data_IF_765740498149
#
_entry.id   IF_765740498149
#
_cell.length_a   1.000
_cell.length_b   1.000
_cell.length_c   1.000
_cell.angle_alpha   90.00
_cell.angle_beta   90.00
_cell.angle_gamma   90.00
#
_symmetry.space_group_name_H-M   'P 1'
#
loop_
_entity.id
_entity.type
_entity.pdbx_description
1 polymer ?
#
# COMPACT_ATOMS: atom_id res chain seq x y z
N UNK A 1 15.94 -13.45 9.20
CA UNK A 1 15.99 -13.60 7.69
C UNK A 1 16.66 -13.53 6.63
N UNK A 2 17.55 -14.20 6.13
CA UNK A 2 18.75 -14.49 4.98
C UNK A 2 17.93 -13.90 3.91
N UNK A 3 18.28 -12.58 3.33
CA UNK A 3 18.08 -12.38 1.87
C UNK A 3 18.77 -12.07 0.72
N UNK A 4 19.46 -13.34 1.65
CA UNK A 4 20.79 -13.34 0.33
C UNK A 4 20.27 -14.02 -1.42
N UNK A 5 20.71 -13.25 -2.39
CA UNK A 5 21.16 -13.28 -3.73
C UNK A 5 19.54 -14.43 -4.22
N UNK A 6 18.70 -14.22 -3.47
CA UNK A 6 17.37 -14.60 -4.86
C UNK A 6 16.68 -13.48 -5.40
N UNK A 7 17.22 -12.73 -5.84
CA UNK A 7 16.55 -11.93 -6.92
C UNK A 7 15.42 -11.98 -7.80
N UNK A 8 14.41 -12.16 -7.92
CA UNK A 8 13.53 -12.78 -8.81
C UNK A 8 12.95 -13.15 -10.11
N UNK A 9 13.27 -12.22 -10.65
CA UNK A 9 12.80 -11.78 -12.13
C UNK A 9 13.31 -10.33 -12.67
N UNK A 10 13.89 -10.67 -13.60
CA UNK A 10 13.92 -9.24 -14.58
C UNK A 10 13.30 -9.04 -15.37
N UNK A 11 11.81 -8.35 -14.44
CA UNK A 11 10.77 -8.16 -15.11
C UNK A 11 11.21 -6.33 -15.34
N UNK A 12 10.65 -6.04 -17.10
CA UNK A 12 10.89 -4.64 -16.87
C UNK A 12 10.09 -3.92 -16.12
N UNK A 13 10.50 -2.90 -15.74
CA UNK A 13 10.28 -1.40 -15.17
C UNK A 13 8.13 -1.11 -15.64
N UNK A 14 7.66 -1.11 -14.92
CA UNK A 14 6.77 -0.68 -15.59
C UNK A 14 5.73 0.59 -15.22
N UNK A 15 5.53 1.25 -15.57
CA UNK A 15 5.42 2.96 -14.83
C UNK A 15 4.01 2.73 -14.88
N UNK A 16 3.10 3.83 -14.54
CA UNK A 16 1.61 4.01 -13.96
C UNK A 16 1.20 5.27 -15.03
N UNK A 17 -0.18 5.63 -14.71
CA UNK A 17 -0.98 6.41 -15.52
C UNK A 17 -1.07 7.42 -13.85
N UNK A 18 -0.63 7.39 -12.68
CA UNK A 18 -0.77 7.80 -11.78
C UNK A 18 0.67 8.12 -11.14
N UNK A 19 1.75 8.36 -12.21
CA UNK A 19 3.20 8.20 -11.71
C UNK A 19 3.16 10.28 -11.21
N UNK A 20 2.23 11.29 -11.71
CA UNK A 20 2.34 12.45 -10.95
C UNK A 20 1.44 12.22 -9.23
N UNK A 21 0.51 11.26 -8.92
CA UNK A 21 0.27 11.29 -8.03
C UNK A 21 1.34 10.73 -6.87
N UNK A 22 2.06 9.47 -7.68
CA UNK A 22 2.92 8.41 -6.86
C UNK A 22 3.95 9.44 -6.66
N UNK A 23 4.64 10.74 -7.06
CA UNK A 23 5.77 11.53 -7.36
C UNK A 23 4.79 12.04 -5.78
N UNK A 24 3.94 13.16 -6.25
CA UNK A 24 3.30 13.79 -4.95
C UNK A 24 3.39 13.04 -4.00
N UNK A 25 2.87 12.05 -3.34
CA UNK A 25 2.75 10.61 -2.63
C UNK A 25 4.02 10.75 -1.72
N UNK A 26 5.13 10.14 -2.49
CA UNK A 26 6.35 10.25 -2.18
C UNK A 26 6.97 11.48 -1.72
N UNK A 27 6.46 12.97 -2.12
CA UNK A 27 7.50 13.81 -1.81
C UNK A 27 6.38 14.36 -0.45
N UNK A 28 5.08 13.78 0.03
CA UNK A 28 4.35 14.23 1.19
C UNK A 28 5.07 13.69 2.40
N UNK A 29 5.50 12.41 2.29
CA UNK A 29 6.66 11.87 3.17
C UNK A 29 7.74 13.01 4.08
N UNK A 30 7.34 13.45 4.79
CA UNK A 30 8.21 14.76 5.37
C UNK A 30 8.57 14.41 6.76
N UNK A 31 7.94 13.42 7.42
CA UNK A 31 8.50 13.01 8.41
C UNK A 31 10.12 12.37 8.67
N UNK A 32 10.69 13.47 9.39
CA UNK A 32 11.84 12.92 10.12
C UNK A 32 12.76 11.42 9.83
N UNK A 33 11.55 10.73 10.73
CA UNK A 33 12.04 9.38 10.74
C UNK A 33 11.43 8.07 9.90
N UNK A 34 11.03 8.97 8.70
CA UNK A 34 10.87 8.17 7.41
C UNK A 34 11.50 8.78 6.50
N UNK A 35 12.59 9.77 6.17
CA UNK A 35 13.71 10.19 5.12
C UNK A 35 13.71 9.46 4.34
N UNK A 36 14.61 8.17 4.92
CA UNK A 36 15.35 7.08 4.57
C UNK A 36 14.48 6.65 3.63
N UNK A 37 13.20 6.16 4.23
CA UNK A 37 12.06 5.42 3.00
C UNK A 37 12.02 6.35 2.25
N UNK A 38 11.74 7.76 2.01
CA UNK A 38 11.25 8.31 1.34
C UNK A 38 12.62 8.74 -0.08
N UNK A 39 13.57 8.67 0.19
CA UNK A 39 14.63 8.37 -0.17
C UNK A 39 15.10 7.44 -1.38
N UNK A 40 14.90 6.50 -0.33
CA UNK A 40 14.99 4.97 -1.01
C UNK A 40 13.87 4.75 -2.57
N UNK A 41 12.65 4.99 -1.91
CA UNK A 41 11.07 5.33 -2.88
C UNK A 41 11.57 6.12 -3.60
N UNK A 42 11.96 7.42 -4.15
CA UNK A 42 12.09 8.24 -4.62
C UNK A 42 13.11 7.89 -5.97
N UNK A 43 14.21 7.32 -5.31
CA UNK A 43 15.52 6.69 -5.80
C UNK A 43 14.85 5.41 -6.88
N UNK A 44 13.77 4.16 -6.18
CA UNK A 44 13.42 3.22 -6.76
C UNK A 44 12.60 3.48 -7.90
N UNK A 45 11.48 4.63 -7.93
CA UNK A 45 9.90 4.30 -8.04
C UNK A 45 9.69 3.93 -9.75
N UNK A 46 10.88 4.44 -10.57
CA UNK A 46 10.94 4.31 -12.05
C UNK A 46 11.50 2.32 -12.65
N UNK A 47 11.88 2.07 -11.27
CA UNK A 47 12.77 0.15 -11.35
C UNK A 47 11.45 -0.36 -10.96
N UNK A 48 10.57 0.07 -10.44
CA UNK A 48 9.54 -1.01 -9.92
C UNK A 48 7.98 -1.24 -10.74
N UNK A 49 7.90 -2.12 -10.34
CA UNK A 49 6.13 -2.81 -11.05
C UNK A 49 4.93 -2.19 -10.27
N UNK A 50 4.58 -1.29 -11.03
CA UNK A 50 3.29 -0.74 -10.03
C UNK A 50 2.14 -1.06 -10.92
N UNK A 51 1.44 -1.49 -10.34
CA UNK A 51 0.28 -2.45 -10.04
C UNK A 51 -1.14 -1.50 -9.76
N UNK A 52 -2.44 -1.67 -10.27
CA UNK A 52 -3.31 -1.23 -9.86
C UNK A 52 -4.25 -2.72 -9.32
N UNK A 53 -5.02 -2.69 -8.36
CA UNK A 53 -5.82 -3.42 -7.94
C UNK A 53 -7.63 -2.60 -8.78
N UNK A 54 -7.90 -3.55 -9.52
CA UNK A 54 -9.35 -3.28 -10.16
C UNK A 54 -10.77 -4.14 -9.40
N UNK A 55 -10.55 -4.51 -8.08
CA UNK A 55 -11.26 -5.18 -6.86
C UNK A 55 -11.04 -6.80 -7.44
N UNK A 56 -10.10 -7.36 -8.26
CA UNK A 56 -10.23 -8.73 -8.54
C UNK A 56 -9.93 -9.90 -7.17
N UNK A 57 -9.50 -9.14 -6.08
CA UNK A 57 -9.28 -10.10 -5.08
C UNK A 57 -10.52 -10.08 -4.02
N UNK A 58 -11.16 -9.78 -4.71
CA UNK A 58 -12.49 -9.58 -3.86
C UNK A 58 -14.00 -10.10 -4.91
N UNK A 59 -14.97 -10.32 -3.74
CA UNK A 59 -16.23 -11.21 -4.76
C UNK A 59 -16.62 -10.38 -5.88
N UNK A 60 -17.23 -10.64 -6.83
CA UNK A 60 -17.78 -9.73 -7.97
C UNK A 60 -18.87 -8.93 -7.16
N UNK A 61 -18.73 -7.88 -7.59
CA UNK A 61 -19.70 -6.56 -7.14
C UNK A 61 -19.27 -5.99 -5.72
N UNK A 62 -18.38 -6.22 -5.07
CA UNK A 62 -18.29 -6.24 -4.12
C UNK A 62 -17.30 -4.74 -4.15
N UNK A 63 -18.34 -3.79 -3.28
CA UNK A 63 -17.89 -1.99 -3.34
C UNK A 63 -17.03 -1.57 -2.31
N UNK A 64 -15.64 -1.31 -3.23
CA UNK A 64 -14.61 -0.88 -2.33
C UNK A 64 -14.48 0.65 -2.36
N UNK A 65 -15.46 1.71 -3.08
CA UNK A 65 -15.61 2.89 -2.98
C UNK A 65 -14.58 3.21 -4.75
N UNK A 66 -15.38 3.87 -5.53
CA UNK A 66 -14.78 4.67 -6.55
C UNK A 66 -13.69 5.37 -6.31
N UNK A 67 -13.41 5.80 -5.36
CA UNK A 67 -12.06 6.65 -5.13
C UNK A 67 -11.03 5.57 -5.18
N UNK A 68 -11.02 4.05 -4.54
CA UNK A 68 -10.13 3.04 -4.32
C UNK A 68 -9.66 2.27 -5.71
N UNK A 69 -11.30 2.70 -6.70
CA UNK A 69 -11.19 2.10 -8.09
C UNK A 69 -10.16 3.19 -9.23
N UNK A 70 -10.47 4.44 -8.96
CA UNK A 70 -9.75 5.51 -9.99
C UNK A 70 -8.72 5.64 -9.36
N UNK A 71 -8.05 5.78 -8.07
CA UNK A 71 -6.21 5.98 -8.09
C UNK A 71 -5.69 4.54 -6.89
N UNK A 72 -5.77 3.77 -6.89
CA UNK A 72 -4.71 3.21 -6.27
C UNK A 72 -3.38 2.12 -6.64
N UNK A 73 -2.19 1.89 -6.09
CA UNK A 73 -1.41 1.80 -6.78
C UNK A 73 -0.45 0.28 -5.56
N UNK A 74 -0.06 -0.92 -6.08
CA UNK A 74 0.70 -1.79 -5.35
C UNK A 74 2.06 -2.00 -6.09
N UNK A 75 3.02 -1.81 -5.53
CA UNK A 75 4.28 -2.74 -5.78
C UNK A 75 4.51 -3.25 -4.37
N UNK A 76 5.18 -4.77 -5.33
CA UNK A 76 5.55 -5.64 -4.09
C UNK A 76 6.97 -5.92 -4.25
N UNK A 77 7.88 -5.95 -3.32
CA UNK A 77 9.43 -5.95 -3.02
C UNK A 77 9.53 -7.03 -2.38
N UNK A 78 9.09 -7.90 -1.66
CA UNK A 78 8.97 -9.39 -1.10
C UNK A 78 7.76 -10.26 -1.22
N UNK A 79 7.89 -11.28 -1.55
CA UNK A 79 7.04 -11.84 -2.06
C UNK A 79 7.27 -13.31 -2.64
N UNK A 80 6.00 -14.25 -3.30
CA UNK A 80 6.22 -15.28 -4.31
C UNK A 80 6.66 -15.01 -5.43
N UNK A 81 5.76 -13.42 -5.65
CA UNK A 81 5.89 -13.42 -7.36
C UNK A 81 6.04 -12.20 -7.12
N UNK A 82 7.22 -11.48 -6.56
CA UNK A 82 7.59 -9.88 -6.41
C UNK A 82 8.31 -9.36 -7.47
N UNK A 83 8.80 -8.34 -7.50
CA UNK A 83 9.63 -7.57 -8.56
C UNK A 83 11.03 -7.24 -7.84
N UNK A 84 11.50 -7.81 -6.83
CA UNK A 84 12.19 -8.04 -5.79
C UNK A 84 13.01 -9.22 -5.18
N UNK A 85 12.32 -9.30 -4.07
CA UNK A 85 13.10 -10.81 -3.37
C UNK A 85 12.09 -12.02 -3.39
N UNK A 86 12.45 -13.03 -3.26
CA UNK A 86 11.66 -14.47 -3.19
C UNK A 86 11.39 -14.55 -2.18
N UNK A 87 9.90 -15.24 -1.01
CA UNK A 87 9.67 -15.57 -0.16
C UNK A 87 8.42 -16.25 -0.02
N UNK A 88 8.39 -17.44 0.55
CA UNK A 88 7.07 -18.16 0.00
C UNK A 88 6.02 -18.00 1.38
N UNK A 89 6.24 -17.01 2.19
CA UNK A 89 5.08 -17.25 3.47
C UNK A 89 5.28 -15.66 3.92
N UNK A 90 5.67 -14.50 3.22
CA UNK A 90 6.14 -13.45 3.72
C UNK A 90 5.91 -12.19 2.57
N UNK A 91 5.48 -11.03 2.91
CA UNK A 91 4.95 -9.97 1.87
C UNK A 91 5.16 -8.48 2.34
N UNK A 92 6.15 -8.11 1.76
CA UNK A 92 6.68 -6.63 1.81
C UNK A 92 6.03 -5.95 0.39
N UNK A 93 5.21 -4.75 0.84
CA UNK A 93 5.15 -3.45 -0.48
C UNK A 93 4.69 -2.30 -0.17
N UNK A 94 4.23 -2.08 -0.89
CA UNK A 94 4.35 -0.28 -1.21
C UNK A 94 2.72 -0.31 -1.35
N UNK A 95 1.95 0.32 -0.76
CA UNK A 95 0.25 0.96 -0.97
C UNK A 95 0.48 2.38 -1.64
N UNK A 96 -0.30 2.53 -2.41
CA UNK A 96 -0.65 4.11 -2.34
C UNK A 96 -2.05 3.94 -2.66
N UNK A 97 -2.82 5.17 -1.90
CA UNK A 97 -4.14 5.46 -2.59
C UNK A 97 -4.03 6.79 -2.59
N UNK A 98 -5.05 7.49 -3.88
CA UNK A 98 -5.06 8.35 -4.32
C UNK A 98 -5.98 9.66 -2.98
N UNK A 99 -5.42 11.00 -3.40
CA UNK A 99 -6.30 11.84 -2.47
C UNK A 99 -7.63 11.39 -1.88
N UNK A 100 -8.56 12.21 -1.09
CA UNK A 100 -9.71 11.83 -0.93
C UNK A 100 -10.62 10.58 -1.01
N UNK A 101 -9.50 9.51 -1.21
CA UNK A 101 -10.19 8.28 -1.35
C UNK A 101 -10.84 7.35 -0.06
N UNK A 102 -11.92 7.31 -0.05
CA UNK A 102 -12.48 5.76 0.82
C UNK A 102 -12.26 4.29 0.32
N UNK A 103 -11.69 3.66 1.14
CA UNK A 103 -11.66 2.31 0.54
C UNK A 103 -12.40 1.70 1.72
N UNK A 104 -13.32 1.34 1.38
CA UNK A 104 -14.82 0.94 1.82
C UNK A 104 -14.57 -0.44 3.08
N UNK A 105 -15.24 -0.77 3.94
CA UNK A 105 -15.22 -1.94 4.43
C UNK A 105 -14.83 -3.48 3.47
N UNK A 106 -13.86 -4.12 4.03
CA UNK A 106 -13.37 -5.39 3.54
C UNK A 106 -12.63 -6.31 4.54
N UNK A 107 -12.18 -7.46 4.36
CA UNK A 107 -11.19 -8.20 4.75
C UNK A 107 -10.83 -9.47 4.04
N UNK A 108 -9.85 -10.01 4.41
CA UNK A 108 -8.59 -11.01 3.83
C UNK A 108 -8.27 -12.04 5.15
N UNK A 109 -7.84 -13.02 4.65
CA UNK A 109 -7.39 -14.19 5.84
C UNK A 109 -6.12 -13.91 5.75
N UNK A 110 -5.20 -13.10 5.32
CA UNK A 110 -3.77 -12.59 6.07
C UNK A 110 -3.75 -11.59 6.91
N UNK A 111 -3.04 -11.52 7.75
CA UNK A 111 -3.28 -11.14 9.15
C UNK A 111 -1.82 -9.55 7.88
N UNK A 112 -2.16 -8.37 8.55
CA UNK A 112 -1.23 -7.04 7.71
C UNK A 112 -0.96 -6.41 8.48
N UNK A 113 -0.03 -5.86 8.69
CA UNK A 113 0.97 -4.73 9.44
C UNK A 113 1.14 -3.72 8.32
N UNK A 114 0.28 -2.58 8.66
CA UNK A 114 1.09 -1.15 7.99
C UNK A 114 1.51 -0.23 8.46
N UNK A 115 2.84 0.24 7.66
CA UNK A 115 3.16 1.41 8.29
C UNK A 115 2.92 2.81 7.47
N UNK A 116 1.91 3.76 7.58
CA UNK A 116 1.38 5.03 7.37
C UNK A 116 3.02 6.02 7.33
N UNK A 117 3.07 6.26 5.80
CA UNK A 117 4.03 6.85 5.45
C UNK A 117 3.70 8.30 5.39
N UNK A 118 2.75 8.93 4.69
CA UNK A 118 2.41 10.02 4.54
C UNK A 118 1.59 10.57 5.28
N UNK A 119 1.26 11.52 6.21
CA UNK A 119 0.29 12.68 6.23
C UNK A 119 -0.46 11.94 7.35
N UNK A 120 -1.98 11.90 7.33
CA UNK A 120 -2.61 11.31 8.21
C UNK A 120 -3.51 10.32 7.77
N UNK A 121 -4.26 9.12 8.20
CA UNK A 121 -5.27 8.22 7.67
C UNK A 121 -5.78 8.07 8.74
N UNK A 122 -6.95 7.67 7.95
CA UNK A 122 -8.28 7.43 9.10
C UNK A 122 -8.48 5.63 8.92
N UNK A 123 -8.79 5.01 9.79
CA UNK A 123 -9.27 3.39 9.58
C UNK A 123 -10.22 3.41 10.97
N UNK A 124 -11.21 2.31 11.02
CA UNK A 124 -11.78 1.54 11.41
C UNK A 124 -11.74 -0.08 11.10
N UNK A 125 -12.19 -0.61 12.31
CA UNK A 125 -12.05 -2.47 12.13
C UNK A 125 -13.53 -3.03 12.42
N UNK A 126 -14.08 -3.12 11.91
CA UNK A 126 -15.57 -3.62 11.97
C UNK A 126 -16.41 -3.43 13.18
N UNK A 127 -15.97 -1.81 13.44
CA UNK A 127 -16.87 -0.97 14.35
C UNK A 127 -17.44 0.58 13.40
N UNK A 128 -18.22 1.59 13.98
CA UNK A 128 -18.08 2.78 12.94
C UNK A 128 -17.40 3.39 13.42
N UNK A 129 -16.51 3.55 14.67
CA UNK A 129 -14.99 4.48 15.01
C UNK A 129 -14.41 4.41 14.43
N UNK A 130 -13.86 5.44 13.64
CA UNK A 130 -12.90 6.02 12.60
C UNK A 130 -11.64 6.70 13.76
N UNK A 131 -10.15 6.16 14.01
CA UNK A 131 -9.45 6.29 14.26
C UNK A 131 -8.48 7.10 13.61
N UNK A 132 -7.79 7.74 13.92
CA UNK A 132 -6.72 8.54 12.74
C UNK A 132 -5.10 8.32 13.92
N UNK A 133 -4.42 8.07 12.24
CA UNK A 133 -2.73 7.32 12.60
C UNK A 133 -1.91 8.60 11.71
N UNK A 134 -1.12 9.42 12.63
CA UNK A 134 -0.58 10.08 11.96
C UNK A 134 1.08 9.33 10.66
N UNK A 135 1.15 9.96 10.31
CA UNK A 135 2.68 9.65 9.42
C UNK A 135 3.39 9.31 10.57
N UNK A 136 4.38 7.95 10.60
CA UNK A 136 5.15 6.92 11.11
C UNK A 136 4.32 6.16 12.01
N UNK A 137 2.48 5.70 11.99
CA UNK A 137 2.05 4.74 12.80
C UNK A 137 2.32 3.75 12.27
N UNK A 138 2.53 2.74 12.94
CA UNK A 138 1.91 1.26 12.75
C UNK A 138 0.61 1.05 12.80
N UNK A 139 -0.14 0.22 11.98
CA UNK A 139 -1.42 -0.21 12.25
C UNK A 139 -1.63 -1.96 11.94
N UNK A 140 -1.97 -2.51 12.85
CA UNK A 140 -2.32 -3.66 12.94
C UNK A 140 -3.31 -3.99 12.43
N UNK A 141 -3.99 -5.09 11.28
CA UNK A 141 -4.70 -5.68 10.80
C UNK A 141 -4.91 -7.53 10.81
N UNK A 142 -5.84 -7.60 11.97
CA UNK A 142 -5.77 -8.92 12.66
C UNK A 142 -6.18 -9.88 11.14
N UNK A 143 -6.16 -10.99 11.08
CA UNK A 143 -6.74 -11.70 10.27
C UNK A 143 -8.36 -12.10 9.86
N UNK A 144 -8.76 -12.16 8.89
CA UNK A 144 -10.52 -11.88 8.41
C UNK A 144 -11.14 -10.98 9.56
N UNK A 145 -10.28 -9.82 9.85
CA UNK A 145 -10.94 -8.67 10.59
C UNK A 145 -11.34 -7.59 9.24
N UNK A 146 -12.82 -7.59 9.40
CA UNK A 146 -13.21 -6.58 8.87
C UNK A 146 -12.46 -4.89 8.73
N UNK A 147 -11.87 -4.17 7.83
CA UNK A 147 -11.67 -2.86 8.04
C UNK A 147 -12.01 -2.29 6.49
N UNK A 148 -11.60 -0.80 7.19
CA UNK A 148 -11.55 0.08 6.12
C UNK A 148 -10.42 1.53 6.35
N UNK A 149 -9.85 2.25 4.73
CA UNK A 149 -9.22 2.86 5.05
C UNK A 149 -10.03 4.58 4.51
N UNK A 150 -9.48 5.63 4.84
CA UNK A 150 -9.89 7.08 4.83
C UNK A 150 -9.02 7.70 4.62
N UNK A 151 -8.83 8.61 3.35
CA UNK A 151 -8.07 9.68 3.26
C UNK A 151 -9.06 10.50 2.67
N UNK A 152 -9.99 11.39 3.58
CA UNK A 152 -11.21 11.91 3.45
C UNK A 152 -10.72 13.18 4.27
N UNK A 153 -10.50 13.07 5.41
CA UNK A 153 -10.61 14.06 6.29
C UNK A 153 -8.99 14.63 6.15
N UNK A 154 -8.12 14.61 5.29
CA UNK A 154 -6.76 14.93 4.88
C UNK A 154 -6.72 16.41 4.06
#
# INVERSE_FOLDING_TARGET
MDMSDERLIDLPPQGTRHDEVLKNAIAGIVAPELQDIAGCLKAAKDDLIWREDKAQFYPPGADLGEGYTKCNLHTLLIGPAACGYQHPDFRLGIFMLGPRTLYRDHKHDAPELYLNLSKRSGWRFGTPNWQDYPAGSFIWNAAGRPHALSLIHI
#
